data_IF_250832714216
#
_entry.id   IF_250832714216
#
_cell.length_a   1.000
_cell.length_b   1.000
_cell.length_c   1.000
_cell.angle_alpha   90.00
_cell.angle_beta   90.00
_cell.angle_gamma   90.00
#
_symmetry.space_group_name_H-M   'P 1'
#
loop_
_entity.id
_entity.type
_entity.pdbx_description
1 polymer ?
#
# COMPACT_ATOMS: atom_id res chain seq x y z
N UNK A 1 0.14 -5.70 -30.96
CA UNK A 1 0.54 -6.94 -29.73
C UNK A 1 1.45 -6.68 -28.23
N UNK A 2 2.32 -5.85 -28.60
CA UNK A 2 3.20 -4.85 -27.13
C UNK A 2 2.31 -4.53 -26.27
N UNK A 3 1.50 -3.44 -26.68
CA UNK A 3 0.42 -2.97 -25.88
C UNK A 3 -0.32 -4.39 -25.36
N UNK A 4 -1.18 -4.63 -26.17
CA UNK A 4 -2.33 -5.71 -25.16
C UNK A 4 -1.07 -7.04 -24.24
N UNK A 5 -0.20 -7.29 -24.54
CA UNK A 5 1.01 -7.56 -23.19
C UNK A 5 1.23 -6.80 -21.98
N UNK A 6 1.29 -5.42 -22.32
CA UNK A 6 1.36 -4.72 -21.33
C UNK A 6 0.15 -4.38 -20.40
N UNK A 7 -1.14 -4.70 -21.28
CA UNK A 7 -2.63 -4.04 -20.65
C UNK A 7 -2.93 -5.89 -19.80
N UNK A 8 -2.32 -6.90 -20.63
CA UNK A 8 -2.42 -8.14 -19.71
C UNK A 8 -1.69 -8.29 -18.29
N UNK A 9 -0.18 -7.75 -18.65
CA UNK A 9 0.42 -7.55 -16.93
C UNK A 9 -0.03 -6.66 -16.18
N UNK A 10 -0.35 -5.70 -16.65
CA UNK A 10 -1.06 -4.91 -15.91
C UNK A 10 -2.71 -5.28 -14.99
N UNK A 11 -3.17 -6.22 -15.89
CA UNK A 11 -4.79 -6.54 -15.14
C UNK A 11 -4.08 -7.54 -14.19
N UNK A 12 -3.22 -8.58 -14.66
CA UNK A 12 -2.39 -10.13 -13.20
C UNK A 12 -2.36 -9.32 -12.30
N UNK A 13 -1.53 -8.05 -12.46
CA UNK A 13 -0.33 -7.47 -11.09
C UNK A 13 -1.56 -6.62 -10.16
N UNK A 14 -2.60 -6.40 -11.19
CA UNK A 14 -3.84 -5.68 -10.42
C UNK A 14 -4.54 -7.15 -9.25
N UNK A 15 -4.78 -8.12 -9.97
CA UNK A 15 -5.52 -9.15 -9.78
C UNK A 15 -4.44 -9.65 -8.21
N UNK A 16 -3.26 -10.19 -8.62
CA UNK A 16 -2.29 -10.50 -7.51
C UNK A 16 -1.99 -9.72 -6.61
N UNK A 17 -2.23 -8.39 -6.18
CA UNK A 17 -2.22 -7.41 -5.26
C UNK A 17 -3.63 -7.28 -4.64
N UNK A 18 -4.50 -7.25 -5.39
CA UNK A 18 -6.18 -7.68 -4.72
C UNK A 18 -6.03 -9.03 -3.61
N UNK A 19 -5.48 -9.95 -4.22
CA UNK A 19 -5.74 -11.39 -3.78
C UNK A 19 -4.90 -11.42 -2.58
N UNK A 20 -3.75 -10.68 -2.78
CA UNK A 20 -2.57 -10.94 -1.49
C UNK A 20 -3.35 -9.78 -0.07
N UNK A 21 -4.42 -9.03 -0.47
CA UNK A 21 -5.20 -8.34 0.39
C UNK A 21 -6.47 -8.73 0.87
N UNK A 22 -6.91 -10.06 0.54
CA UNK A 22 -8.24 -11.03 0.69
C UNK A 22 -8.18 -11.75 1.45
N UNK A 23 -6.54 -12.18 2.40
CA UNK A 23 -6.15 -13.61 3.03
C UNK A 23 -6.74 -12.74 4.58
N UNK A 24 -7.10 -13.51 5.35
CA UNK A 24 -7.64 -12.78 6.85
C UNK A 24 -5.71 -13.46 7.66
N UNK A 25 -5.49 -11.80 7.72
CA UNK A 25 -4.21 -11.71 8.38
C UNK A 25 -4.57 -12.36 10.08
N UNK A 26 -4.62 -13.18 10.49
CA UNK A 26 -4.52 -13.37 11.67
C UNK A 26 -3.66 -12.96 12.61
N UNK A 27 -4.07 -11.71 13.83
CA UNK A 27 -3.55 -11.35 14.51
C UNK A 27 -1.87 -11.84 14.99
N UNK A 28 -1.10 -11.09 15.00
CA UNK A 28 0.44 -11.36 14.87
C UNK A 28 0.93 -11.24 16.93
N UNK A 29 -0.30 -10.40 17.80
CA UNK A 29 0.34 -10.25 19.19
C UNK A 29 -1.39 -11.46 19.76
N UNK A 30 -0.11 -12.65 20.02
CA UNK A 30 -1.74 -13.56 21.20
C UNK A 30 -2.28 -12.92 22.05
N UNK A 31 -1.60 -12.00 22.50
CA UNK A 31 -2.25 -11.42 23.92
C UNK A 31 -3.50 -10.56 23.66
N UNK A 32 -3.70 -9.55 22.63
CA UNK A 32 -4.50 -8.72 21.95
C UNK A 32 -5.52 -9.44 21.66
N UNK A 33 -5.24 -10.83 20.67
CA UNK A 33 -5.97 -11.77 19.91
C UNK A 33 -7.04 -12.32 21.31
N UNK A 34 -5.94 -13.01 22.01
CA UNK A 34 -6.73 -13.69 23.51
C UNK A 34 -7.93 -12.76 24.45
N UNK A 35 -7.51 -11.65 24.56
CA UNK A 35 -8.28 -11.16 24.97
C UNK A 35 -9.51 -10.48 24.11
N UNK A 36 -9.21 -10.36 23.06
CA UNK A 36 -10.59 -9.86 22.37
C UNK A 36 -11.31 -10.76 22.33
N UNK A 37 -10.57 -12.10 21.76
CA UNK A 37 -11.68 -13.58 21.35
C UNK A 37 -12.05 -13.77 22.95
N UNK A 38 -12.11 -13.77 23.80
CA UNK A 38 -13.20 -14.21 25.36
C UNK A 38 -13.62 -12.92 25.96
N UNK A 39 -13.31 -11.93 25.07
CA UNK A 39 -14.41 -10.77 24.94
C UNK A 39 -15.99 -11.29 24.46
N UNK A 40 -15.95 -11.53 23.23
CA UNK A 40 -16.41 -11.95 21.85
C UNK A 40 -17.13 -13.30 22.44
N UNK A 41 -16.55 -14.53 23.18
CA UNK A 41 -16.93 -15.56 24.02
C UNK A 41 -17.88 -15.51 25.03
N UNK A 42 -17.89 -14.48 26.44
CA UNK A 42 -18.49 -13.79 26.73
C UNK A 42 -19.84 -13.11 26.68
N UNK A 43 -19.88 -12.97 25.17
CA UNK A 43 -21.05 -11.91 24.64
C UNK A 43 -20.52 -10.51 24.75
N UNK A 44 -19.34 -10.45 24.92
CA UNK A 44 -19.15 -8.36 24.84
C UNK A 44 -18.80 -8.74 23.23
N UNK A 45 -18.54 -7.21 22.84
CA UNK A 45 -17.97 -6.65 21.55
C UNK A 45 -16.81 -6.30 20.99
N UNK A 46 -16.22 -5.85 22.63
CA UNK A 46 -14.48 -5.72 22.12
C UNK A 46 -13.77 -6.69 21.89
N UNK A 47 -13.21 -6.44 20.39
CA UNK A 47 -12.32 -7.47 19.45
C UNK A 47 -13.15 -7.66 17.97
N UNK A 48 -14.40 -7.29 17.66
CA UNK A 48 -14.75 -7.04 16.50
C UNK A 48 -14.33 -6.38 16.10
N UNK A 49 -13.70 -6.30 14.76
CA UNK A 49 -12.97 -5.64 13.84
C UNK A 49 -11.38 -5.61 13.94
N UNK A 50 -10.67 -6.45 15.10
CA UNK A 50 -9.51 -6.16 15.26
C UNK A 50 -8.37 -6.40 14.29
N UNK A 51 -9.08 -7.15 13.40
CA UNK A 51 -7.79 -8.00 12.41
C UNK A 51 -7.99 -6.66 11.45
N UNK A 52 -9.03 -5.91 11.36
CA UNK A 52 -8.99 -4.61 10.11
C UNK A 52 -8.56 -3.36 10.75
N UNK A 53 -8.64 -3.30 12.29
CA UNK A 53 -7.27 -2.25 12.82
C UNK A 53 -6.22 -2.61 12.30
N UNK A 54 -5.53 -3.99 13.27
CA UNK A 54 -4.30 -4.14 12.67
C UNK A 54 -3.76 -3.51 11.23
N UNK A 55 -4.62 -4.69 10.24
CA UNK A 55 -4.36 -4.17 8.85
C UNK A 55 -4.49 -2.58 8.40
N UNK A 56 -4.97 -2.00 8.88
CA UNK A 56 -5.66 0.07 8.77
C UNK A 56 -3.79 0.31 9.28
N UNK A 57 -3.47 -0.30 10.55
CA UNK A 57 -2.24 0.48 10.91
C UNK A 57 -0.82 0.14 10.25
N UNK A 58 -0.54 -1.37 9.96
CA UNK A 58 0.22 -1.94 9.14
C UNK A 58 0.41 -0.90 8.02
N UNK A 59 -1.13 -0.83 6.78
CA UNK A 59 -0.71 -0.11 5.84
C UNK A 59 -0.41 1.17 6.10
N UNK A 60 -0.45 2.11 6.96
CA UNK A 60 -0.26 3.60 6.64
C UNK A 60 1.24 3.74 6.63
N UNK A 61 2.01 3.56 7.34
CA UNK A 61 3.50 3.07 7.01
C UNK A 61 3.62 3.42 5.64
N UNK A 62 3.50 2.08 5.02
CA UNK A 62 3.53 2.12 3.85
C UNK A 62 3.38 2.62 2.81
N UNK A 63 2.04 3.28 2.88
CA UNK A 63 1.49 3.66 1.84
C UNK A 63 2.13 5.22 2.18
N UNK A 64 2.43 5.83 3.05
CA UNK A 64 3.34 6.93 3.22
C UNK A 64 4.91 7.26 2.44
N UNK A 65 5.64 5.95 2.95
CA UNK A 65 6.53 5.68 2.23
C UNK A 65 6.80 5.99 0.66
N UNK A 66 5.46 4.95 0.61
CA UNK A 66 5.50 4.96 -0.98
C UNK A 66 5.08 6.04 -1.59
N UNK A 67 4.04 6.91 -1.47
CA UNK A 67 3.73 8.47 -0.97
C UNK A 67 5.10 9.37 -1.18
N UNK A 68 5.65 9.36 -0.35
CA UNK A 68 6.75 10.35 -0.17
C UNK A 68 8.08 9.98 -1.40
N UNK A 69 8.28 8.87 -1.63
CA UNK A 69 9.11 8.23 -2.74
C UNK A 69 8.68 8.62 -3.92
N UNK A 70 7.58 8.72 -4.24
CA UNK A 70 6.65 8.79 -5.52
C UNK A 70 6.99 10.18 -5.92
N UNK A 71 6.74 11.08 -4.80
CA UNK A 71 6.99 13.01 -4.84
C UNK A 71 8.16 12.80 -5.01
N UNK A 72 8.88 12.71 -4.35
CA UNK A 72 10.34 12.62 -4.68
C UNK A 72 11.22 12.77 -6.00
N UNK A 73 10.99 11.17 -6.73
CA UNK A 73 11.22 11.02 -8.21
C UNK A 73 10.50 12.09 -8.74
N UNK A 74 9.63 11.87 -8.73
CA UNK A 74 8.71 13.08 -9.84
C UNK A 74 9.07 14.24 -9.91
N UNK A 75 9.44 14.71 -8.51
CA UNK A 75 10.21 15.97 -8.75
C UNK A 75 11.90 16.33 -9.34
N UNK A 76 12.48 15.09 -9.05
CA UNK A 76 13.86 15.05 -9.41
C UNK A 76 13.85 14.92 -11.14
N UNK A 77 12.83 14.02 -11.45
CA UNK A 77 12.60 14.22 -12.93
C UNK A 77 12.00 15.78 -13.87
N UNK A 78 11.57 16.46 -13.40
CA UNK A 78 11.22 17.84 -13.29
C UNK A 78 12.27 18.82 -13.91
N UNK A 79 13.11 18.48 -12.54
CA UNK A 79 14.53 19.46 -12.65
C UNK A 79 15.57 18.94 -13.41
N UNK A 80 15.66 17.51 -13.71
CA UNK A 80 16.61 16.94 -14.61
C UNK A 80 16.13 17.32 -16.19
N UNK A 81 14.29 17.54 -16.78
CA UNK A 81 14.09 18.43 -17.49
C UNK A 81 14.38 19.42 -17.94
N UNK A 82 13.99 20.71 -16.75
CA UNK A 82 14.29 21.74 -16.97
C UNK A 82 15.44 22.08 -17.14
N UNK A 83 16.71 21.08 -16.42
CA UNK A 83 17.97 21.56 -16.19
C UNK A 83 18.82 21.05 -18.65
N UNK A 84 18.08 20.49 -18.49
CA UNK A 84 18.39 20.29 -19.72
C UNK A 84 17.84 21.30 -21.61
N UNK A 85 16.36 22.06 -20.85
CA UNK A 85 16.51 22.87 -21.79
C UNK A 85 16.73 23.85 -21.57
N UNK A 86 17.70 24.27 -21.09
CA UNK A 86 18.58 25.42 -20.72
C UNK A 86 19.89 25.78 -21.01
N UNK A 87 20.86 25.07 -21.54
CA UNK A 87 21.81 25.07 -22.06
C UNK A 87 22.23 25.73 -23.29
N UNK A 88 20.76 25.78 -24.35
CA UNK A 88 21.16 26.26 -25.20
C UNK A 88 19.92 27.05 -25.47
N UNK A 89 19.38 28.51 -24.89
CA UNK A 89 18.56 29.48 -25.00
C UNK A 89 19.58 30.99 -24.70
N UNK A 90 20.66 30.60 -24.76
CA UNK A 90 21.16 32.87 -24.37
C UNK A 90 22.28 32.46 -25.47
N UNK A 91 21.70 32.69 -26.66
CA UNK A 91 22.56 32.99 -28.29
C UNK A 91 21.90 33.39 -29.01
#
# INVERSE_FOLDING_TARGET
MKTMKKYIGVTLLIIILVGIFAIDIQAQCPMCRMSAESNLQDGGTAGKGLNKGILYMLSMPYLLVATLGYLWWRNRRRVSDEIFTEPFSDN
#
